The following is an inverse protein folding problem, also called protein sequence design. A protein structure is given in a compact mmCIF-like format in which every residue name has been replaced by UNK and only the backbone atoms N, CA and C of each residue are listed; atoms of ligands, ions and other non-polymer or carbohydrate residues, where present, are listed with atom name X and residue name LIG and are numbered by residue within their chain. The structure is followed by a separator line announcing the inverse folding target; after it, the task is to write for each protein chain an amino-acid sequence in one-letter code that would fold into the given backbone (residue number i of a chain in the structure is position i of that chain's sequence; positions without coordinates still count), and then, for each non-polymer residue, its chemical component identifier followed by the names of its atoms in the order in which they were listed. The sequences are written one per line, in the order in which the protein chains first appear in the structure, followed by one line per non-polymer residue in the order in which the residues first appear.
data_IF_536440798351
#
_entry.id   IF_536440798351
#
_cell.length_a   1.000
_cell.length_b   1.000
_cell.length_c   1.000
_cell.angle_alpha   90.00
_cell.angle_beta   90.00
_cell.angle_gamma   90.00
#
_symmetry.space_group_name_H-M   'P 1'
#
loop_
_entity.id
_entity.type
_entity.pdbx_description
1 polymer ?
#
# COMPACT_ATOMS: atom_id res chain seq x y z
N UNK A 1 -3.41 0.09 -17.14
CA UNK A 1 -4.33 -0.47 -16.16
C UNK A 1 -3.27 -0.83 -14.77
N UNK A 2 -2.40 -0.80 -14.64
CA UNK A 2 -1.72 -0.92 -12.78
C UNK A 2 -2.10 0.88 -11.93
N UNK A 3 -2.26 1.69 -12.42
CA UNK A 3 -3.19 2.58 -11.55
C UNK A 3 -4.59 1.77 -10.91
N UNK A 4 -5.62 1.32 -11.79
CA UNK A 4 -6.82 0.36 -11.03
C UNK A 4 -6.39 -0.15 -10.17
N UNK A 5 -5.60 -1.14 -10.42
CA UNK A 5 -5.27 -2.10 -9.04
C UNK A 5 -4.52 -1.24 -7.92
N UNK A 6 -3.66 -0.64 -8.00
CA UNK A 6 -3.44 0.19 -7.02
C UNK A 6 -3.80 1.06 -6.48
N UNK A 7 -4.97 1.90 -6.80
CA UNK A 7 -5.96 2.51 -6.34
C UNK A 7 -7.25 1.73 -5.96
N UNK A 8 -7.22 0.51 -6.39
CA UNK A 8 -8.51 -0.62 -5.05
C UNK A 8 -7.86 -0.94 -4.31
N UNK A 9 -6.55 -1.21 -4.09
CA UNK A 9 -5.48 -1.54 -2.52
C UNK A 9 -5.75 -0.52 -1.81
N UNK A 10 -5.44 0.78 -2.52
CA UNK A 10 -5.21 1.76 -1.94
C UNK A 10 -6.62 1.93 -1.04
N UNK A 11 -7.88 2.25 -1.67
CA UNK A 11 -9.22 2.00 -1.15
C UNK A 11 -9.77 1.10 -0.18
N UNK A 12 -9.12 -0.01 -0.44
CA UNK A 12 -9.05 -1.38 0.49
C UNK A 12 -8.41 -0.80 2.10
N UNK A 13 -7.13 -0.31 1.76
CA UNK A 13 -6.62 0.34 2.62
C UNK A 13 -7.25 1.52 3.44
N UNK A 14 -8.18 2.20 2.82
CA UNK A 14 -8.26 3.37 3.66
C UNK A 14 -9.64 3.03 4.11
N UNK A 15 -10.71 2.14 3.34
CA UNK A 15 -11.90 1.64 4.34
C UNK A 15 -11.22 1.19 5.41
N UNK A 16 -10.48 0.09 5.35
CA UNK A 16 -10.23 -1.00 6.38
C UNK A 16 -9.47 -0.13 7.48
N UNK A 17 -8.46 1.25 7.22
CA UNK A 17 -8.53 1.88 8.56
C UNK A 17 -9.57 2.71 9.15
N UNK A 18 -10.45 2.78 8.14
CA UNK A 18 -11.62 3.66 8.57
C UNK A 18 -12.44 3.25 9.50
N UNK A 19 -12.72 1.78 9.31
CA UNK A 19 -13.64 0.59 10.49
C UNK A 19 -12.78 0.18 11.13
N UNK A 20 -11.08 0.39 11.35
CA UNK A 20 -10.28 0.04 11.98
C UNK A 20 -10.21 1.19 13.41
N UNK A 21 -10.22 2.17 12.67
CA UNK A 21 -10.32 3.55 13.58
C UNK A 21 -12.03 3.36 14.65
N UNK A 22 -12.88 3.07 13.99
CA UNK A 22 -14.49 3.34 14.37
C UNK A 22 -14.15 1.99 15.22
N UNK A 23 -14.01 1.00 15.20
CA UNK A 23 -13.90 -0.31 15.88
C UNK A 23 -13.42 0.03 17.52
N UNK A 24 -12.10 0.83 17.14
CA UNK A 24 -11.17 0.98 18.25
C UNK A 24 -11.36 2.54 19.15
N UNK A 25 -12.44 3.20 18.74
CA UNK A 25 -13.01 4.42 19.66
C UNK A 25 -14.37 3.47 19.92
N UNK A 26 -15.08 2.70 19.30
CA UNK A 26 -16.36 2.36 20.29
C UNK A 26 -15.80 1.08 21.33
N UNK A 27 -14.59 0.02 20.93
CA UNK A 27 -14.56 -0.43 21.74
C UNK A 27 -13.38 -0.05 22.75
N UNK A 28 -12.86 1.41 22.86
CA UNK A 28 -12.37 2.05 24.10
C UNK A 28 -13.31 2.65 25.28
N UNK A 29 -14.46 2.98 24.49
CA UNK A 29 -15.55 3.48 25.04
C UNK A 29 -16.32 1.71 25.85
N UNK A 30 -16.45 0.94 25.72
CA UNK A 30 -17.16 0.16 26.17
C UNK A 30 -15.88 -1.13 27.18
N UNK A 31 -15.13 -0.98 26.80
CA UNK A 31 -13.97 -1.68 27.90
C UNK A 31 -13.75 -0.24 28.82
N UNK A 32 -13.77 1.13 29.05
CA UNK A 32 -13.80 2.25 30.06
C UNK A 32 -15.29 1.93 30.87
N UNK A 33 -16.02 1.68 29.97
CA UNK A 33 -17.26 1.93 30.72
C UNK A 33 -17.93 0.70 31.73
N UNK A 34 -18.35 -0.28 30.59
CA UNK A 34 -18.43 -1.36 30.91
C UNK A 34 -17.48 -2.28 31.68
N UNK A 35 -16.31 -2.46 31.25
CA UNK A 35 -15.58 -3.85 31.40
C UNK A 35 -14.72 -3.49 33.22
N UNK A 36 -14.89 -2.46 33.76
CA UNK A 36 -14.68 -1.79 35.17
C UNK A 36 -13.03 -2.09 35.32
N UNK A 37 -12.33 -2.34 33.65
CA UNK A 37 -10.78 -2.54 34.23
C UNK A 37 -10.08 -1.02 34.15
N UNK A 38 -10.36 -0.09 33.65
CA UNK A 38 -10.30 0.67 34.03
C UNK A 38 -10.51 2.50 34.85
N UNK A 39 -10.90 2.05 36.32
CA UNK A 39 -11.02 2.79 37.33
C UNK A 39 -13.26 2.98 37.07
N UNK A 40 -12.85 3.24 38.59
CA UNK A 40 -14.58 3.07 38.50
C UNK A 40 -15.06 4.99 38.45
N UNK A 41 -15.70 4.44 37.26
CA UNK A 41 -16.12 5.58 37.33
C UNK A 41 -17.78 6.11 36.67
N UNK A 42 -18.61 5.83 37.56
CA UNK A 42 -19.83 7.44 37.38
C UNK A 42 -20.57 7.29 36.50
N UNK A 43 -21.71 7.83 36.20
CA UNK A 43 -23.18 7.08 35.42
C UNK A 43 -22.26 7.22 33.81
N UNK A 44 -22.17 6.53 32.69
CA UNK A 44 -21.48 6.37 31.62
C UNK A 44 -22.30 7.51 31.19
N UNK A 45 -21.50 7.97 30.24
CA UNK A 45 -22.14 8.87 29.32
C UNK A 45 -23.06 8.03 28.25
N UNK A 46 -23.69 8.55 27.06
CA UNK A 46 -24.41 7.59 26.80
C UNK A 46 -23.68 7.56 25.43
N UNK A 47 -23.74 6.16 25.03
CA UNK A 47 -22.94 5.93 23.96
C UNK A 47 -22.90 6.23 22.37
N UNK A 48 -24.25 6.54 22.34
CA UNK A 48 -24.67 7.53 21.38
C UNK A 48 -23.50 8.57 20.96
N UNK A 49 -23.48 9.31 21.95
CA UNK A 49 -22.68 10.21 21.60
C UNK A 49 -21.10 10.28 21.31
N UNK A 50 -20.81 9.07 22.11
CA UNK A 50 -19.39 8.55 21.50
C UNK A 50 -19.11 8.12 19.82
N UNK A 51 -20.85 7.50 19.28
CA UNK A 51 -20.88 7.39 17.93
C UNK A 51 -20.51 8.32 17.07
N UNK A 52 -21.20 9.38 17.47
CA UNK A 52 -21.56 10.92 17.09
C UNK A 52 -20.07 11.29 16.61
N UNK A 53 -18.93 11.13 17.48
CA UNK A 53 -17.75 11.58 17.56
C UNK A 53 -16.72 10.81 16.79
N UNK A 54 -17.05 9.72 16.78
CA UNK A 54 -16.27 8.03 16.01
C UNK A 54 -15.96 8.36 14.68
N UNK A 55 -17.05 8.93 13.45
CA UNK A 55 -15.88 8.91 11.97
C UNK A 55 -15.46 10.46 11.89
N UNK A 56 -15.45 11.46 12.71
CA UNK A 56 -15.02 12.73 12.82
C UNK A 56 -13.29 11.85 13.20
N UNK A 57 -13.35 11.54 14.35
CA UNK A 57 -11.91 11.11 14.55
C UNK A 57 -11.12 9.73 13.48
N UNK A 58 -11.76 9.30 13.16
CA UNK A 58 -11.58 8.17 12.24
C UNK A 58 -11.27 9.02 10.82
N UNK A 59 -11.90 9.95 10.67
CA UNK A 59 -11.16 10.64 9.38
C UNK A 59 -10.10 11.67 9.58
N UNK A 60 -9.97 12.03 10.81
CA UNK A 60 -8.54 12.44 11.09
C UNK A 60 -7.51 11.50 11.28
N UNK A 61 -7.19 10.01 11.47
CA UNK A 61 -6.84 8.87 11.52
C UNK A 61 -6.66 8.82 10.01
N UNK A 62 -7.67 8.51 9.22
CA UNK A 62 -7.09 8.49 7.75
C UNK A 62 -6.14 9.30 7.13
N UNK A 63 -6.76 10.57 7.67
CA UNK A 63 -6.24 11.81 6.79
C UNK A 63 -4.96 11.66 7.11
N UNK A 64 -4.60 11.59 8.80
CA UNK A 64 -2.75 11.50 9.10
C UNK A 64 -2.11 10.51 8.33
N UNK A 65 -2.93 9.32 8.39
CA UNK A 65 -1.70 8.12 7.19
C UNK A 65 -2.33 8.58 6.03
N UNK A 66 -2.26 9.47 5.35
CA UNK A 66 -2.43 9.91 3.83
C UNK A 66 -1.24 10.82 4.08
N UNK A 67 -1.02 12.18 5.13
CA UNK A 67 0.05 13.14 5.51
C UNK A 67 1.29 12.34 5.05
N UNK A 68 1.62 10.94 6.59
CA UNK A 68 2.65 10.30 6.49
C UNK A 68 2.79 9.52 5.42
N UNK A 69 2.24 9.45 4.56
CA UNK A 69 2.12 8.23 3.02
C UNK A 69 2.28 7.28 3.39
N UNK A 70 1.26 6.46 4.32
CA UNK A 70 1.27 5.56 4.49
C UNK A 70 0.61 4.41 3.76
N UNK A 71 -0.65 5.45 2.57
CA UNK A 71 -0.90 4.63 1.35
C UNK A 71 0.12 5.19 -0.25
N UNK A 72 1.11 5.37 -0.11
CA UNK A 72 2.31 5.21 -1.18
C UNK A 72 2.76 4.25 -0.81
N UNK A 73 2.33 2.99 -1.91
CA UNK A 73 3.53 2.15 -2.56
C UNK A 73 5.19 2.87 -2.48
N UNK A 74 5.63 3.34 -1.59
CA UNK A 74 7.10 2.99 -1.89
C UNK A 74 7.60 1.59 -1.46
N UNK A 75 8.81 1.55 -2.45
CA UNK A 75 9.71 0.42 -2.64
C UNK A 75 10.36 0.20 -1.21
N UNK A 76 11.13 -0.88 -0.58
CA UNK A 76 11.70 -0.73 0.70
C UNK A 76 11.23 -0.52 1.79
N UNK A 77 10.34 -0.29 2.00
CA UNK A 77 9.42 -0.13 3.33
C UNK A 77 9.58 -1.05 3.87
N UNK A 78 10.29 -0.96 5.15
CA UNK A 78 10.17 -2.71 5.98
C UNK A 78 9.39 -2.63 7.01
N UNK A 79 8.82 -3.94 7.31
CA UNK A 79 7.77 -4.18 8.52
C UNK A 79 7.76 -3.31 9.54
N UNK A 80 9.06 -2.60 10.07
CA UNK A 80 9.83 -1.54 11.05
C UNK A 80 8.91 -0.56 10.58
N UNK A 81 8.76 0.13 9.60
CA UNK A 81 8.76 1.30 9.23
C UNK A 81 7.04 1.52 8.63
N UNK A 82 6.78 0.25 8.45
CA UNK A 82 5.27 0.21 8.50
C UNK A 82 4.65 0.54 9.63
N UNK A 83 5.00 -0.35 10.92
CA UNK A 83 4.57 -0.16 12.21
C UNK A 83 5.01 1.13 12.88
N UNK A 84 6.05 1.95 12.41
CA UNK A 84 6.15 3.33 13.01
C UNK A 84 5.51 3.88 12.13
N UNK A 85 5.20 4.04 11.16
CA UNK A 85 4.11 4.71 10.47
C UNK A 85 2.85 4.57 10.93
N UNK A 86 2.43 3.78 11.00
CA UNK A 86 0.84 3.58 11.86
C UNK A 86 1.01 4.19 12.90
N UNK A 87 2.00 4.06 13.86
CA UNK A 87 2.39 4.55 15.17
C UNK A 87 1.86 5.94 15.07
N UNK A 88 2.99 6.80 14.54
CA UNK A 88 3.40 8.23 14.57
C UNK A 88 1.66 8.16 14.18
N UNK A 89 1.26 8.00 12.95
CA UNK A 89 -0.08 8.74 12.23
C UNK A 89 -1.26 8.80 13.40
N UNK A 90 -1.01 7.23 14.12
CA UNK A 90 -2.23 6.77 15.28
C UNK A 90 -1.96 8.10 16.44
N UNK A 91 -0.98 8.83 16.54
CA UNK A 91 -0.18 9.50 17.32
C UNK A 91 -0.80 10.67 17.17
N UNK A 92 -0.85 11.40 15.94
CA UNK A 92 -1.13 12.65 14.80
C UNK A 92 -2.58 12.44 14.86
N UNK A 93 -3.52 11.69 14.69
CA UNK A 93 -4.90 11.28 14.47
C UNK A 93 -5.08 11.27 15.67
N UNK A 94 -4.78 10.76 16.64
CA UNK A 94 -5.38 11.10 18.36
C UNK A 94 -5.15 12.55 18.47
N UNK A 95 -4.08 12.98 18.51
CA UNK A 95 -3.78 14.14 18.94
C UNK A 95 -4.87 15.80 18.53
N UNK A 96 -4.90 15.52 16.95
CA UNK A 96 -6.27 15.85 16.19
C UNK A 96 -7.02 15.75 16.85
N UNK A 97 -7.70 14.50 16.91
CA UNK A 97 -8.68 14.43 17.55
C UNK A 97 -9.30 14.85 18.87
N UNK A 98 -8.05 14.43 19.61
CA UNK A 98 -8.67 15.34 20.99
C UNK A 98 -8.46 16.93 20.79
N UNK A 99 -7.37 18.03 20.13
CA UNK A 99 -7.34 18.92 19.66
C UNK A 99 -8.77 19.41 18.94
N UNK A 100 -9.34 18.64 18.28
CA UNK A 100 -10.77 18.96 17.40
C UNK A 100 -11.63 18.66 18.36
N UNK A 101 -11.61 17.71 18.93
CA UNK A 101 -12.80 17.65 20.06
C UNK A 101 -13.06 18.86 21.00
N UNK A 102 -11.91 19.10 21.59
CA UNK A 102 -11.84 20.31 22.88
C UNK A 102 -11.86 21.43 21.83
N UNK A 103 -11.63 21.78 20.46
CA UNK A 103 -11.88 23.16 19.81
C UNK A 103 -13.36 23.17 19.78
N UNK A 104 -14.41 21.85 19.61
CA UNK A 104 -15.52 22.44 19.25
C UNK A 104 -16.51 22.31 20.38
N UNK A 105 -15.46 22.15 21.37
CA UNK A 105 -16.00 21.87 22.90
C UNK A 105 -16.10 23.53 23.07
N UNK A 106 -14.99 24.08 22.81
CA UNK A 106 -15.22 25.49 23.24
C UNK A 106 -15.60 26.39 22.68
N UNK A 107 -15.45 26.47 21.15
CA UNK A 107 -15.97 27.71 20.64
C UNK A 107 -17.05 26.97 19.79
N UNK A 108 -17.76 26.12 19.37
CA UNK A 108 -19.31 25.82 18.96
C UNK A 108 -20.11 25.38 19.54
N UNK A 109 -20.08 24.87 20.93
CA UNK A 109 -20.66 24.16 21.59
C UNK A 109 -21.77 25.47 22.70
N UNK A 110 -22.77 24.81 22.97
CA UNK A 110 -23.88 26.53 23.29
C UNK A 110 -23.44 25.52 25.25
N UNK A 111 -23.56 26.45 26.20
CA UNK A 111 -23.14 26.54 27.09
C UNK A 111 -23.77 25.80 28.11
N UNK A 112 -25.44 25.22 27.99
CA UNK A 112 -26.16 24.15 27.96
C UNK A 112 -25.70 22.67 27.73
N UNK A 113 -25.36 22.87 26.50
CA UNK A 113 -24.58 21.28 26.04
C UNK A 113 -23.36 21.14 26.78
N UNK A 114 -22.66 21.99 27.09
CA UNK A 114 -20.88 22.16 27.75
C UNK A 114 -21.25 21.05 29.12
N UNK A 115 -22.25 21.96 30.10
CA UNK A 115 -22.65 21.19 31.31
C UNK A 115 -23.51 19.94 31.29
N UNK A 116 -23.90 19.51 30.07
CA UNK A 116 -24.31 18.21 30.11
C UNK A 116 -23.02 16.97 29.65
N UNK A 117 -22.03 17.47 29.72
CA UNK A 117 -20.89 17.29 29.18
C UNK A 117 -21.33 16.41 27.53
N UNK A 118 -21.70 16.92 26.60
CA UNK A 118 -22.08 16.19 25.24
C UNK A 118 -20.50 15.75 24.27
N UNK A 119 -19.91 16.49 24.56
CA UNK A 119 -18.40 16.40 24.13
C UNK A 119 -16.96 15.87 24.63
N UNK A 120 -17.49 15.63 26.16
CA UNK A 120 -16.06 15.41 27.18
C UNK A 120 -16.01 13.78 27.39
N UNK A 121 -14.90 13.79 26.42
CA UNK A 121 -14.10 12.32 26.37
C UNK A 121 -13.17 12.24 27.24
N UNK A 122 -13.47 10.75 28.08
CA UNK A 122 -11.95 10.97 29.09
C UNK A 122 -10.76 10.82 28.26
N UNK A 123 -10.14 11.19 29.14
CA UNK A 123 -8.89 10.65 28.77
C UNK A 123 -8.22 9.25 28.76
N UNK A 124 -8.83 8.47 29.81
CA UNK A 124 -8.68 6.87 29.11
C UNK A 124 -8.99 6.39 28.04
N UNK A 125 -10.45 6.92 27.46
CA UNK A 125 -11.09 6.49 26.17
C UNK A 125 -9.41 6.93 25.35
N UNK A 126 -8.81 7.87 25.26
CA UNK A 126 -8.35 8.44 24.34
C UNK A 126 -7.18 7.56 24.18
N UNK A 127 -6.09 6.77 25.53
CA UNK A 127 -5.07 6.41 25.70
C UNK A 127 -5.25 4.63 25.08
N UNK A 128 -6.76 4.02 25.50
CA UNK A 128 -7.35 2.85 25.14
C UNK A 128 -7.34 2.92 23.57
N UNK A 129 -8.11 4.28 22.64
CA UNK A 129 -8.21 4.45 21.67
C UNK A 129 -7.00 4.39 20.84
N UNK A 130 -5.72 5.24 21.62
CA UNK A 130 -4.68 5.39 20.41
C UNK A 130 -3.92 3.70 20.35
N UNK A 131 -4.21 2.59 21.43
CA UNK A 131 -3.49 1.34 21.69
C UNK A 131 -4.42 0.18 20.63
N UNK A 132 -5.77 0.33 20.85
CA UNK A 132 -6.31 -0.44 20.09
C UNK A 132 -6.64 0.27 18.58
N UNK A 133 -6.63 1.21 18.14
CA UNK A 133 -6.52 1.48 16.94
C UNK A 133 -4.91 1.40 15.95
N UNK A 134 -3.45 1.22 17.10
CA UNK A 134 -2.93 0.80 16.43
C UNK A 134 -2.33 -0.67 16.34
N UNK A 135 -3.45 -1.27 17.58
CA UNK A 135 -3.51 -2.52 17.19
C UNK A 135 -3.83 -3.27 16.13
N UNK A 136 -5.24 -2.65 15.79
CA UNK A 136 -6.53 -2.94 15.05
C UNK A 136 -5.90 -2.30 13.24
N UNK A 137 -5.22 -1.69 12.96
CA UNK A 137 -4.80 -0.92 11.79
C UNK A 137 -3.40 -1.74 11.39
N UNK A 138 -2.34 -2.25 12.37
CA UNK A 138 -1.43 -2.82 12.13
C UNK A 138 -1.73 -4.53 11.96
N UNK A 139 -2.72 -4.93 12.56
CA UNK A 139 -3.53 -6.17 12.34
C UNK A 139 -4.28 -6.24 11.07
N UNK A 140 -4.98 -5.48 10.31
CA UNK A 140 -5.32 -5.28 9.15
C UNK A 140 -4.60 -5.28 7.78
N UNK A 141 -3.45 -4.47 8.20
CA UNK A 141 -2.33 -4.43 7.33
C UNK A 141 -1.99 -5.89 7.13
N UNK A 142 -1.70 -6.29 8.08
CA UNK A 142 -1.17 -7.62 8.05
C UNK A 142 -1.81 -8.65 7.39
N UNK A 143 -2.63 -8.72 7.78
CA UNK A 143 -3.90 -9.57 7.30
C UNK A 143 -4.23 -9.45 5.94
N UNK A 144 -4.23 -7.86 5.00
CA UNK A 144 -4.48 -7.97 3.66
C UNK A 144 -2.98 -7.98 2.94
N UNK A 145 -2.04 -7.99 3.59
CA UNK A 145 -0.70 -8.63 2.97
C UNK A 145 -0.60 -9.74 2.88
N UNK A 146 -1.25 -10.64 3.90
CA UNK A 146 -1.15 -12.18 3.89
C UNK A 146 -2.34 -12.99 3.00
N UNK A 147 -3.36 -12.26 2.79
CA UNK A 147 -3.97 -12.42 1.85
C UNK A 147 -3.69 -12.48 0.42
N UNK A 148 -3.13 -11.16 0.12
CA UNK A 148 -2.34 -10.79 -1.13
C UNK A 148 -1.30 -11.59 -1.92
N UNK A 149 -0.63 -12.30 -0.56
CA UNK A 149 0.80 -13.09 -0.79
C UNK A 149 0.06 -14.84 -1.41
N UNK A 150 -1.30 -15.14 -0.09
CA UNK A 150 -1.86 -16.25 -0.22
C UNK A 150 -1.79 -16.49 -2.02
N UNK A 151 -2.81 -14.91 -2.52
CA UNK A 151 -2.99 -15.08 -4.00
C UNK A 151 -1.81 -15.32 -4.69
N UNK A 152 -1.16 -14.69 -4.71
CA UNK A 152 0.06 -14.67 -5.60
C UNK A 152 0.74 -15.72 -5.23
N UNK A 153 0.76 -16.77 -4.36
CA UNK A 153 1.74 -17.88 -4.30
C UNK A 153 0.50 -18.93 -5.29
N UNK A 154 -0.75 -18.54 -5.33
CA UNK A 154 -1.97 -19.39 -5.88
C UNK A 154 -1.79 -18.88 -7.58
N UNK A 155 -0.80 -18.44 -8.04
CA UNK A 155 -1.02 -17.49 -9.22
C UNK A 155 -2.01 -17.11 -9.63
N UNK A 156 -2.79 -16.25 -8.97
CA UNK A 156 -4.05 -15.49 -9.05
C UNK A 156 -3.99 -14.49 -9.26
N UNK A 157 -3.93 -13.46 -10.03
CA UNK A 157 -3.73 -11.68 -10.31
C UNK A 157 -2.22 -11.30 -10.37
N UNK A 158 -1.35 -12.89 -10.83
CA UNK A 158 0.04 -11.98 -11.09
C UNK A 158 -0.23 -11.94 -12.54
N UNK A 159 0.44 -10.35 -12.50
CA UNK A 159 1.05 -9.72 -13.77
C UNK A 159 2.21 -11.01 -14.36
N UNK A 160 2.31 -10.54 -15.67
CA UNK A 160 3.53 -11.59 -16.34
C UNK A 160 4.40 -10.34 -16.96
N UNK A 161 5.41 -10.97 -16.75
CA UNK A 161 6.99 -9.56 -17.12
C UNK A 161 7.58 -10.35 -18.04
N UNK A 162 7.90 -9.44 -18.86
CA UNK A 162 9.32 -10.17 -19.52
C UNK A 162 10.35 -8.95 -19.47
N UNK A 163 11.65 -9.10 -19.23
CA UNK A 163 12.45 -8.42 -19.11
C UNK A 163 13.52 -7.91 -20.78
N UNK A 164 13.18 -7.08 -21.43
CA UNK A 164 14.21 -6.82 -22.61
C UNK A 164 15.89 -6.33 -22.34
N UNK A 165 16.88 -7.47 -22.68
CA UNK A 165 17.95 -7.12 -22.08
C UNK A 165 18.27 -7.66 -20.69
N UNK A 166 18.87 -9.02 -20.92
CA UNK A 166 19.99 -9.78 -20.01
C UNK A 166 21.57 -9.29 -19.54
N UNK A 167 21.67 -7.69 -19.76
CA UNK A 167 22.45 -7.20 -19.42
C UNK A 167 22.68 -6.81 -17.80
N UNK A 168 23.51 -6.16 -17.50
CA UNK A 168 23.54 -5.60 -16.02
C UNK A 168 22.44 -4.78 -15.26
N UNK A 169 21.95 -4.32 -16.23
CA UNK A 169 20.39 -3.28 -15.73
C UNK A 169 18.97 -4.38 -15.69
N UNK A 170 18.98 -5.33 -16.45
CA UNK A 170 18.12 -6.47 -16.42
C UNK A 170 18.26 -7.13 -15.58
N UNK A 171 19.56 -7.57 -15.39
CA UNK A 171 19.55 -8.63 -14.12
C UNK A 171 19.06 -7.64 -13.05
N UNK A 172 19.83 -6.44 -12.69
CA UNK A 172 18.97 -5.49 -11.72
C UNK A 172 17.76 -5.58 -11.61
N UNK A 173 16.64 -5.41 -12.35
CA UNK A 173 15.78 -5.05 -12.93
C UNK A 173 15.19 -6.58 -12.55
N UNK A 174 15.47 -7.59 -12.98
CA UNK A 174 14.96 -9.42 -12.69
C UNK A 174 15.09 -9.10 -10.83
N UNK A 175 16.62 -9.40 -10.31
CA UNK A 175 16.60 -9.19 -8.84
C UNK A 175 15.51 -8.10 -7.70
N UNK A 176 15.29 -7.01 -8.51
CA UNK A 176 14.18 -6.58 -7.84
C UNK A 176 12.88 -6.94 -7.51
N UNK A 177 13.07 -7.06 -8.54
CA UNK A 177 11.04 -8.05 -9.43
C UNK A 177 11.08 -9.36 -8.51
N UNK A 178 11.96 -9.83 -8.34
CA UNK A 178 12.18 -11.43 -7.44
C UNK A 178 12.28 -11.02 -6.09
N UNK A 179 12.74 -9.63 -5.34
CA UNK A 179 12.78 -9.75 -4.27
C UNK A 179 11.37 -9.02 -3.92
N UNK A 180 10.61 -8.58 -5.19
CA UNK A 180 9.50 -7.75 -4.58
C UNK A 180 8.41 -8.56 -5.34
N UNK A 181 8.16 -9.74 -5.39
CA UNK A 181 7.47 -10.71 -5.22
C UNK A 181 5.90 -10.37 -4.47
N UNK A 182 5.96 -9.51 -4.10
CA UNK A 182 4.55 -9.45 -2.94
C UNK A 182 4.63 -8.22 -3.71
N UNK A 183 4.84 -7.70 -5.36
CA UNK A 183 3.73 -6.56 -5.86
C UNK A 183 3.45 -7.57 -6.70
N UNK A 184 3.24 -8.96 -7.25
CA UNK A 184 2.12 -9.61 -7.80
C UNK A 184 3.24 -9.75 -9.01
N UNK A 185 4.03 -9.35 -9.58
CA UNK A 185 4.98 -9.59 -10.66
C UNK A 185 5.53 -10.96 -10.98
N UNK A 186 5.06 -11.52 -11.96
CA UNK A 186 5.83 -13.02 -12.51
C UNK A 186 6.32 -12.77 -13.82
N UNK A 187 7.97 -12.95 -13.71
CA UNK A 187 8.96 -12.84 -14.86
C UNK A 187 8.95 -14.08 -15.73
N UNK A 188 8.46 -14.18 -16.83
CA UNK A 188 8.15 -15.18 -17.80
C UNK A 188 10.20 -15.47 -18.30
N UNK A 189 10.45 -14.54 -18.20
CA UNK A 189 11.86 -14.89 -19.10
C UNK A 189 12.53 -13.24 -19.56
N UNK A 190 13.95 -13.64 -20.17
CA UNK A 190 14.94 -12.65 -20.91
C UNK A 190 14.45 -12.55 -22.02
N UNK A 191 14.48 -11.31 -22.97
CA UNK A 191 14.76 -11.20 -24.41
C UNK A 191 16.00 -10.32 -24.62
N UNK A 192 16.41 -10.93 -25.30
CA UNK A 192 17.98 -10.39 -26.02
C UNK A 192 18.61 -10.72 -27.09
N UNK A 193 18.90 -9.56 -27.92
CA UNK A 193 20.14 -9.97 -29.34
C UNK A 193 20.57 -10.89 -28.93
N UNK A 194 21.49 -11.49 -28.26
CA UNK A 194 22.69 -12.23 -27.68
C UNK A 194 21.73 -13.64 -27.90
N UNK A 195 20.93 -13.80 -27.89
CA UNK A 195 19.95 -15.24 -28.07
C UNK A 195 20.56 -15.51 -29.76
N UNK A 196 20.31 -14.69 -29.85
CA UNK A 196 21.31 -15.24 -31.79
C UNK A 196 22.32 -15.60 -31.74
N UNK A 197 23.05 -15.29 -31.13
CA UNK A 197 23.75 -15.68 -31.39
C UNK A 197 24.43 -17.35 -30.67
N UNK A 198 23.27 -17.72 -30.10
CA UNK A 198 23.56 -19.73 -29.05
C UNK A 198 23.53 -19.10 -27.62
N UNK A 199 23.53 -18.13 -27.12
CA UNK A 199 23.94 -17.75 -25.66
C UNK A 199 22.52 -17.95 -24.79
N UNK A 200 22.24 -18.95 -24.38
CA UNK A 200 21.23 -19.49 -23.58
C UNK A 200 21.24 -19.24 -22.53
N UNK A 201 22.42 -18.33 -21.82
CA UNK A 201 22.30 -18.28 -20.51
C UNK A 201 21.14 -16.82 -19.89
N UNK A 202 20.37 -17.81 -19.40
CA UNK A 202 19.49 -16.82 -18.56
C UNK A 202 20.06 -16.52 -17.09
N UNK A 203 18.86 -15.43 -16.33
CA UNK A 203 19.48 -15.27 -14.82
C UNK A 203 18.65 -15.58 -13.92
N UNK A 204 19.16 -16.24 -12.79
CA UNK A 204 18.62 -16.71 -11.55
C UNK A 204 17.16 -18.01 -11.89
N UNK A 205 17.30 -18.80 -13.22
CA UNK A 205 16.86 -19.75 -13.72
C UNK A 205 15.51 -19.21 -14.26
N UNK A 206 15.60 -17.99 -15.02
CA UNK A 206 14.54 -17.60 -15.58
C UNK A 206 15.12 -18.02 -17.09
N UNK A 207 14.74 -18.39 -18.18
CA UNK A 207 14.71 -18.40 -19.51
C UNK A 207 15.14 -17.40 -20.19
N UNK A 208 16.04 -17.49 -21.01
CA UNK A 208 16.15 -16.56 -22.47
C UNK A 208 15.16 -17.21 -23.97
N UNK A 209 14.40 -16.26 -24.12
CA UNK A 209 12.68 -16.90 -24.78
C UNK A 209 13.66 -16.24 -26.34
N UNK A 210 14.21 -15.12 -26.20
CA UNK A 210 14.28 -15.54 -28.10
C UNK A 210 14.79 -13.61 -28.07
N UNK A 211 15.29 -12.89 -29.25
CA UNK A 211 15.76 -11.93 -29.85
C UNK A 211 14.53 -10.44 -29.39
N UNK A 212 14.96 -9.46 -29.57
CA UNK A 212 13.78 -8.13 -29.53
C UNK A 212 12.83 -8.58 -30.55
N UNK A 213 13.30 -9.23 -31.84
CA UNK A 213 12.34 -9.03 -33.24
C UNK A 213 11.15 -10.52 -32.23
N UNK A 214 11.72 -11.47 -31.82
CA UNK A 214 10.65 -11.96 -31.36
C UNK A 214 9.63 -11.88 -30.09
N UNK A 215 9.91 -10.79 -29.66
CA UNK A 215 8.80 -10.14 -28.26
C UNK A 215 7.94 -9.80 -29.39
N UNK A 216 7.13 -9.50 -29.86
CA UNK A 216 5.54 -9.49 -30.50
C UNK A 216 5.28 -10.76 -30.01
N UNK A 217 5.61 -12.19 -30.75
CA UNK A 217 5.32 -13.20 -30.78
C UNK A 217 5.10 -13.81 -29.19
N UNK A 218 6.32 -13.80 -28.56
CA UNK A 218 6.63 -14.39 -27.12
C UNK A 218 5.55 -14.06 -26.30
N UNK A 219 5.55 -11.84 -26.88
CA UNK A 219 4.31 -11.46 -25.21
C UNK A 219 2.61 -12.45 -25.94
N UNK A 220 2.09 -12.32 -27.38
CA UNK A 220 1.15 -13.21 -27.74
C UNK A 220 1.42 -14.71 -27.18
N UNK A 221 1.97 -15.52 -27.35
CA UNK A 221 1.88 -16.91 -26.89
C UNK A 221 2.25 -17.09 -25.61
N UNK A 222 3.20 -16.23 -24.55
CA UNK A 222 3.07 -15.95 -23.44
C UNK A 222 2.28 -15.16 -22.17
N UNK A 223 1.22 -14.71 -23.05
CA UNK A 223 0.67 -13.29 -22.67
C UNK A 223 1.08 -12.57 -21.51
N UNK A 224 2.53 -12.24 -22.29
CA UNK A 224 2.76 -10.94 -21.39
C UNK A 224 1.68 -9.50 -21.42
N UNK A 225 1.50 -9.19 -19.77
CA UNK A 225 1.42 -7.67 -19.73
C UNK A 225 2.10 -6.61 -19.37
N UNK A 226 3.20 -7.18 -19.28
CA UNK A 226 4.41 -6.30 -19.04
C UNK A 226 5.39 -6.43 -19.36
N UNK A 227 6.07 -5.39 -20.09
CA UNK A 227 7.66 -5.05 -20.82
C UNK A 227 8.25 -4.33 -20.06
N UNK A 228 9.60 -4.41 -19.60
CA UNK A 228 10.10 -4.03 -18.73
C UNK A 228 11.64 -3.79 -19.73
N UNK A 229 12.15 -2.51 -20.75
CA UNK A 229 13.32 -2.85 -20.95
C UNK A 229 14.43 -2.26 -20.72
N UNK A 230 15.49 -2.62 -20.32
CA UNK A 230 17.04 -2.88 -19.81
C UNK A 230 17.96 -2.58 -20.55
N UNK A 231 17.85 -1.71 -21.81
CA UNK A 231 18.81 -1.87 -22.95
C UNK A 231 19.21 -0.57 -22.64
N UNK A 232 20.60 -0.69 -22.68
CA UNK A 232 21.97 0.69 -22.91
C UNK A 232 20.98 1.91 -23.59
N UNK A 233 21.05 3.14 -23.32
CA UNK A 233 20.97 4.63 -24.36
C UNK A 233 21.09 4.11 -25.55
N UNK A 234 22.35 3.68 -25.90
CA UNK A 234 23.32 3.71 -27.49
C UNK A 234 22.29 2.81 -28.31
N UNK A 235 21.51 2.54 -27.58
CA UNK A 235 20.61 1.17 -28.50
C UNK A 235 18.83 2.06 -28.94
N UNK A 236 18.95 3.25 -28.90
CA UNK A 236 17.57 4.47 -28.90
C UNK A 236 17.06 3.58 -30.34
N UNK A 237 17.45 3.02 -31.10
CA UNK A 237 17.05 2.99 -32.32
C UNK A 237 16.17 1.57 -31.98
N UNK A 238 16.29 0.98 -31.77
CA UNK A 238 15.71 -0.58 -30.62
C UNK A 238 15.18 -0.05 -29.86
N UNK A 239 14.58 0.76 -28.92
CA UNK A 239 13.35 1.35 -28.16
C UNK A 239 12.78 1.92 -28.74
N UNK A 240 12.51 2.50 -30.15
CA UNK A 240 11.37 2.92 -31.02
C UNK A 240 10.34 1.55 -31.53
N UNK A 241 11.32 0.42 -31.17
CA UNK A 241 10.48 -0.79 -32.42
C UNK A 241 9.91 -1.45 -31.19
N UNK A 242 10.06 -1.22 -29.80
CA UNK A 242 9.35 -1.27 -28.67
C UNK A 242 7.82 -0.74 -28.15
N UNK A 243 8.19 0.85 -28.59
CA UNK A 243 7.16 1.90 -28.43
C UNK A 243 6.16 1.33 -29.57
N UNK A 244 6.71 1.25 -30.89
CA UNK A 244 5.66 0.51 -31.47
C UNK A 244 4.41 -0.42 -31.31
N UNK A 245 5.27 -1.42 -30.97
CA UNK A 245 4.80 -2.96 -30.43
C UNK A 245 3.61 -2.26 -29.30
N UNK A 246 4.08 -1.61 -28.42
CA UNK A 246 3.04 -0.45 -27.01
C UNK A 246 1.83 -0.30 -28.23
N UNK A 247 2.21 0.71 -29.39
CA UNK A 247 0.78 0.94 -30.05
C UNK A 247 0.39 0.30 -30.59
N UNK A 248 0.68 -1.04 -31.29
CA UNK A 248 -0.32 -2.03 -32.13
C UNK A 248 -1.18 -3.20 -30.84
N UNK A 249 -0.26 -3.31 -29.46
CA UNK A 249 -0.92 -4.21 -28.75
C UNK A 249 -1.22 -4.00 -27.84
N UNK A 250 -1.82 -2.75 -27.19
CA UNK A 250 -2.00 -2.24 -26.09
C UNK A 250 -1.19 -2.67 -24.93
N UNK A 251 -0.41 -2.83 -24.79
CA UNK A 251 0.39 -3.28 -23.41
C UNK A 251 1.56 -2.30 -23.05
N UNK A 252 1.32 -2.37 -21.63
CA UNK A 252 2.26 -1.57 -20.76
C UNK A 252 3.68 -1.74 -20.96
N UNK A 253 4.80 -0.89 -21.24
CA UNK A 253 6.02 -0.72 -21.71
C UNK A 253 6.62 0.14 -20.64
N UNK A 254 7.30 -0.14 -19.74
CA UNK A 254 7.88 0.50 -18.48
C UNK A 254 9.78 0.85 -19.28
N UNK A 255 10.01 1.94 -19.14
CA UNK A 255 11.64 1.81 -19.27
C UNK A 255 12.07 2.52 -18.06
N UNK A 256 13.38 1.52 -17.99
CA UNK A 256 14.59 1.49 -17.02
C UNK A 256 15.63 2.70 -17.26
N UNK A 257 15.59 4.01 -17.13
CA UNK A 257 16.60 4.88 -16.92
C UNK A 257 17.48 4.69 -16.37
N UNK A 258 18.88 4.20 -16.80
CA UNK A 258 20.25 4.23 -16.23
C UNK A 258 20.43 5.05 -14.75
N UNK A 259 19.91 6.23 -14.63
CA UNK A 259 20.33 6.91 -13.32
C UNK A 259 19.04 6.75 -12.30
N UNK A 260 17.97 6.49 -12.83
CA UNK A 260 17.08 6.41 -11.67
C UNK A 260 16.73 5.57 -10.65
N UNK A 261 17.21 4.67 -10.50
CA UNK A 261 17.21 3.23 -9.69
C UNK A 261 18.18 3.23 -8.87
N UNK A 262 18.94 4.43 -8.40
CA UNK A 262 19.84 4.26 -7.59
C UNK A 262 19.28 5.26 -6.31
N UNK A 263 17.81 5.70 -6.27
CA UNK A 263 17.11 6.23 -5.09
C UNK A 263 15.92 5.74 -5.19
N UNK A 264 15.38 4.17 -5.83
CA UNK A 264 14.49 3.93 -5.08
C UNK A 264 14.94 2.80 -4.62
#
# INVERSE_FOLDING_TARGET
MLRRYNRLLVVTFVVADFLSALVAFALAYVIRFNTGLVGLAQPAPPFDRYLLIAPFVAVLVVAAFQLQGLYRLRRGRTRVDDFFGVLVGSLLGTLLGVLGTLYIQTYHLSDELKAQGYLEVSRWVWVLFLVLNVLFTYASRETVRDVLRRRWRAGVGLKRVIVAGVGDLGRMVADRILEHAELGFQIVGFVDDRAAAGDAIGYRGLPLLGTLADLPQICAQEKIDEIYVALPIEEHVKMLGIVELRARGGREAHWVPTPVFLTL
#
